data_IF_207037577519
#
_entry.id   IF_207037577519
#
_cell.length_a   1.000
_cell.length_b   1.000
_cell.length_c   1.000
_cell.angle_alpha   90.00
_cell.angle_beta   90.00
_cell.angle_gamma   90.00
#
_symmetry.space_group_name_H-M   'P 1'
#
loop_
_entity.id
_entity.type
_entity.pdbx_description
1 polymer ?
#
# COMPACT_ATOMS: atom_id res chain seq x y z
N UNK A 1 -3.96 16.38 -22.77
CA UNK A 1 -2.71 15.78 -22.62
C UNK A 1 -2.39 15.02 -21.02
N UNK A 2 -1.86 13.96 -20.81
CA UNK A 2 -1.01 13.49 -19.34
C UNK A 2 0.14 14.61 -19.11
N UNK A 3 -0.14 14.80 -18.24
CA UNK A 3 1.32 15.50 -17.46
C UNK A 3 2.60 14.65 -17.25
N UNK A 4 3.59 15.15 -18.33
CA UNK A 4 4.70 13.84 -18.09
C UNK A 4 5.53 13.63 -17.29
N UNK A 5 5.41 14.56 -16.04
CA UNK A 5 5.47 14.42 -14.33
C UNK A 5 5.15 13.50 -13.82
N UNK A 6 3.44 13.76 -13.81
CA UNK A 6 2.79 12.81 -13.10
C UNK A 6 3.22 11.01 -13.84
N UNK A 7 2.84 11.24 -15.00
CA UNK A 7 3.30 9.75 -15.60
C UNK A 7 4.78 9.20 -15.12
N UNK A 8 6.08 10.39 -15.37
CA UNK A 8 7.07 9.44 -14.59
C UNK A 8 6.92 9.48 -12.98
N UNK A 9 6.40 10.05 -12.45
CA UNK A 9 6.40 9.64 -10.94
C UNK A 9 6.28 7.86 -10.21
N UNK A 10 5.62 7.00 -11.24
CA UNK A 10 5.02 5.99 -10.51
C UNK A 10 5.59 4.85 -11.58
N UNK A 11 6.28 5.36 -13.03
CA UNK A 11 6.32 4.90 -13.69
C UNK A 11 7.08 3.26 -13.61
N UNK A 12 8.89 3.97 -12.50
CA UNK A 12 9.35 2.62 -12.25
C UNK A 12 9.30 1.63 -10.67
N UNK A 13 7.78 2.03 -10.40
CA UNK A 13 7.60 1.19 -9.58
C UNK A 13 6.25 0.15 -9.99
N UNK A 14 6.46 -1.43 -9.44
CA UNK A 14 5.18 -2.14 -9.51
C UNK A 14 4.52 -1.97 -8.66
N UNK A 15 4.70 -1.71 -6.94
CA UNK A 15 4.06 -1.76 -5.95
C UNK A 15 4.17 0.08 -5.50
N UNK A 16 3.25 0.60 -4.75
CA UNK A 16 3.01 1.67 -4.34
C UNK A 16 3.37 1.38 -2.70
N UNK A 17 4.29 0.73 -1.93
CA UNK A 17 4.67 0.13 -0.82
C UNK A 17 5.40 -0.66 -1.03
N UNK A 18 7.12 -0.94 0.19
CA UNK A 18 7.84 -1.32 0.17
C UNK A 18 7.40 -2.54 0.41
N UNK A 19 7.42 -3.53 -1.19
CA UNK A 19 7.08 -5.24 -1.27
C UNK A 19 7.77 -5.74 -2.52
N UNK A 20 8.17 -6.85 -2.07
CA UNK A 20 8.64 -7.69 -3.04
C UNK A 20 7.67 -8.64 -3.42
N UNK A 21 7.73 -8.63 -4.79
CA UNK A 21 7.23 -10.27 -5.64
C UNK A 21 6.95 -11.26 -4.64
N UNK A 22 7.96 -11.92 -4.27
CA UNK A 22 7.85 -13.15 -3.23
C UNK A 22 6.86 -12.99 -2.01
N UNK A 23 7.44 -11.55 -1.39
CA UNK A 23 6.59 -11.30 -0.06
C UNK A 23 5.08 -10.85 -0.63
N UNK A 24 5.05 -10.78 -1.63
CA UNK A 24 3.57 -10.75 -1.80
C UNK A 24 2.93 -11.76 -1.84
N UNK A 25 3.61 -12.76 -2.77
CA UNK A 25 3.12 -14.24 -2.62
C UNK A 25 2.90 -14.71 -1.42
N UNK A 26 3.84 -14.72 -0.46
CA UNK A 26 3.46 -15.48 0.57
C UNK A 26 2.51 -14.84 1.53
N UNK A 27 2.30 -13.33 1.47
CA UNK A 27 1.05 -13.02 1.90
C UNK A 27 0.05 -13.67 1.44
N UNK A 28 -0.48 -13.14 0.06
CA UNK A 28 -1.11 -14.03 -0.05
C UNK A 28 -1.86 -15.51 -0.27
N UNK A 29 -0.56 -16.35 0.30
CA UNK A 29 -0.57 -17.71 0.46
C UNK A 29 -1.56 -17.91 2.01
N UNK A 30 -1.59 -16.58 3.13
CA UNK A 30 -1.93 -16.44 3.85
C UNK A 30 -3.40 -16.13 3.94
N UNK A 31 -4.10 -16.21 3.46
CA UNK A 31 -5.43 -15.51 3.06
C UNK A 31 -6.23 -16.56 2.77
N UNK A 32 -5.68 -17.56 2.42
CA UNK A 32 -6.63 -19.06 2.04
C UNK A 32 -7.92 -18.02 0.97
N UNK A 33 -7.57 -17.89 -0.30
CA UNK A 33 -8.24 -17.43 -1.35
C UNK A 33 -8.93 -18.50 -1.65
N UNK A 34 -8.66 -19.28 -2.36
CA UNK A 34 -9.90 -20.34 -2.51
C UNK A 34 -10.92 -20.85 -2.17
N UNK A 35 -10.84 -19.91 -0.65
CA UNK A 35 -12.00 -20.31 -0.03
C UNK A 35 -13.15 -19.08 -0.21
N UNK A 36 -12.71 -18.25 -0.74
CA UNK A 36 -13.47 -16.68 -0.66
C UNK A 36 -14.42 -16.54 -2.13
N UNK A 37 -15.50 -16.18 -1.88
CA UNK A 37 -16.23 -15.86 -2.69
C UNK A 37 -15.92 -14.16 -3.23
N UNK A 38 -15.92 -13.32 -2.16
CA UNK A 38 -15.73 -11.99 -2.47
C UNK A 38 -13.97 -11.36 -2.03
N UNK A 39 -13.65 -10.38 -2.71
CA UNK A 39 -12.39 -9.49 -2.04
C UNK A 39 -13.00 -8.53 -2.30
N UNK A 40 -12.28 -7.44 -0.94
CA UNK A 40 -12.31 -6.09 -1.61
C UNK A 40 -11.01 -5.47 -1.41
N UNK A 41 -10.48 -4.33 -1.92
CA UNK A 41 -9.13 -4.00 -1.44
C UNK A 41 -9.33 -2.66 -1.61
N UNK A 42 -9.22 -1.59 -0.22
CA UNK A 42 -9.66 -0.18 -0.16
C UNK A 42 -8.33 0.36 0.00
N UNK A 43 -8.42 1.18 -0.51
CA UNK A 43 -7.02 2.06 -0.98
C UNK A 43 -6.53 1.66 -1.74
N UNK A 44 -6.91 0.85 -3.12
CA UNK A 44 -6.03 -0.25 -4.14
C UNK A 44 -5.18 -0.02 -4.92
N UNK A 45 -5.03 1.53 -5.11
CA UNK A 45 -4.08 2.38 -5.97
C UNK A 45 -4.02 1.79 -7.76
N UNK A 46 -3.12 1.43 -8.16
CA UNK A 46 -3.04 0.71 -9.52
C UNK A 46 -3.75 -0.85 -9.19
N UNK A 47 -3.84 -0.96 -8.26
CA UNK A 47 -4.67 -3.12 -7.98
C UNK A 47 -3.59 -4.06 -8.15
N UNK A 48 -2.18 -3.96 -8.14
CA UNK A 48 -1.19 -4.92 -8.72
C UNK A 48 -1.64 -6.32 -7.19
N UNK A 49 -2.04 -5.74 -6.00
CA UNK A 49 -1.61 -7.23 -5.00
C UNK A 49 -3.22 -7.41 -5.39
N UNK A 50 -4.30 -6.86 -5.62
CA UNK A 50 -5.60 -7.07 -5.77
C UNK A 50 -5.99 -7.81 -7.20
N UNK A 51 -5.34 -7.84 -8.19
CA UNK A 51 -4.74 -8.57 -9.24
C UNK A 51 -3.85 -9.79 -9.07
N UNK A 52 -3.19 -9.62 -8.21
CA UNK A 52 -2.62 -11.03 -8.15
C UNK A 52 -3.41 -12.05 -7.29
N UNK A 53 -4.23 -11.63 -6.08
CA UNK A 53 -5.17 -11.99 -5.33
C UNK A 53 -6.39 -12.46 -6.22
N UNK A 54 -6.88 -11.72 -7.03
CA UNK A 54 -8.18 -12.16 -8.09
C UNK A 54 -7.51 -13.68 -8.97
N UNK A 55 -6.14 -13.43 -9.52
CA UNK A 55 -5.81 -14.36 -10.29
C UNK A 55 -5.43 -16.08 -9.55
N UNK A 56 -5.97 -16.45 -8.02
CA UNK A 56 -5.65 -16.94 -7.24
C UNK A 56 -6.95 -18.00 -6.93
N UNK A 57 -8.02 -17.10 -7.53
CA UNK A 57 -9.87 -17.73 -7.01
C UNK A 57 -10.54 -16.77 -8.00
N UNK A 58 -11.59 -17.60 -8.11
CA UNK A 58 -13.06 -17.18 -8.71
C UNK A 58 -13.40 -16.07 -8.33
N UNK A 59 -13.64 -16.00 -6.82
CA UNK A 59 -14.39 -14.61 -5.95
C UNK A 59 -14.08 -13.51 -7.02
N UNK A 60 -15.31 -13.30 -6.63
CA UNK A 60 -15.88 -11.51 -7.03
C UNK A 60 -14.78 -10.40 -6.30
N UNK A 61 -14.14 -9.84 -7.41
CA UNK A 61 -13.10 -8.76 -6.76
C UNK A 61 -13.70 -7.11 -6.69
N UNK A 62 -13.21 -6.61 -6.13
CA UNK A 62 -13.64 -5.24 -5.93
C UNK A 62 -12.43 -4.31 -5.49
N UNK A 63 -11.73 -3.50 -6.12
CA UNK A 63 -10.50 -2.59 -6.15
C UNK A 63 -11.60 -0.88 -5.79
N UNK A 64 -10.87 -0.05 -4.76
CA UNK A 64 -11.33 1.01 -4.03
C UNK A 64 -10.50 1.79 -4.16
N UNK A 65 -10.37 3.12 -5.10
CA UNK A 65 -9.33 4.04 -4.67
C UNK A 65 -9.85 5.49 -5.20
N UNK A 66 -9.26 6.78 -4.68
CA UNK A 66 -9.81 8.16 -5.27
C UNK A 66 -8.96 8.71 -6.30
N UNK A 67 -8.02 7.78 -6.75
CA UNK A 67 -6.94 8.69 -7.60
C UNK A 67 -7.20 7.78 -9.36
N UNK A 68 -7.94 8.55 -10.27
CA UNK A 68 -8.14 7.80 -11.41
C UNK A 68 -7.36 7.29 -12.46
N UNK A 69 -5.96 8.20 -12.09
CA UNK A 69 -5.16 7.65 -12.92
C UNK A 69 -4.26 6.39 -12.59
N UNK A 70 -4.22 6.01 -11.24
CA UNK A 70 -4.00 5.04 -10.79
C UNK A 70 -5.23 3.85 -11.01
N UNK A 71 -6.32 4.15 -10.95
CA UNK A 71 -7.69 3.23 -11.20
C UNK A 71 -7.49 2.32 -13.01
N UNK A 72 -7.30 3.86 -13.93
CA UNK A 72 -6.90 3.82 -15.18
C UNK A 72 -6.06 2.40 -15.19
N UNK A 73 -5.02 3.13 -14.28
CA UNK A 73 -3.78 1.83 -14.83
C UNK A 73 -4.45 0.40 -14.38
N UNK A 74 -5.02 0.26 -12.77
CA UNK A 74 -5.62 -0.74 -12.51
C UNK A 74 -6.54 -1.94 -13.88
N UNK A 75 -7.64 -1.01 -14.46
CA UNK A 75 -8.22 -1.69 -15.56
C UNK A 75 -7.46 -2.28 -16.76
N UNK A 76 -6.21 -1.37 -17.34
CA UNK A 76 -5.85 -1.87 -18.43
C UNK A 76 -5.16 -3.26 -17.91
N UNK A 77 -4.29 -3.15 -16.47
CA UNK A 77 -3.62 -4.01 -15.93
C UNK A 77 -4.36 -5.80 -16.06
N UNK A 78 -5.83 -5.19 -15.69
CA UNK A 78 -6.94 -6.40 -15.61
C UNK A 78 -7.16 -6.68 -16.90
N UNK A 79 -7.47 -6.02 -17.59
CA UNK A 79 -7.53 -6.28 -19.38
C UNK A 79 -6.70 -6.55 -20.19
N UNK A 80 -5.13 -6.81 -19.43
CA UNK A 80 -4.38 -7.50 -20.14
C UNK A 80 -4.27 -8.94 -19.59
N UNK A 81 -4.57 -8.75 -18.47
CA UNK A 81 -4.55 -10.33 -17.62
C UNK A 81 -5.91 -11.53 -17.56
N UNK A 82 -6.44 -10.47 -18.50
CA UNK A 82 -8.48 -11.75 -18.77
C UNK A 82 -9.03 -11.66 -17.18
N UNK A 83 -8.68 -10.59 -16.17
CA UNK A 83 -9.24 -10.49 -15.00
C UNK A 83 -10.28 -9.60 -15.25
N UNK A 84 -11.48 -10.48 -14.29
CA UNK A 84 -12.69 -9.57 -14.16
C UNK A 84 -12.53 -9.08 -12.56
N UNK A 85 -12.29 -7.92 -12.97
CA UNK A 85 -12.08 -7.39 -11.14
C UNK A 85 -13.09 -5.32 -11.62
N UNK A 86 -13.98 -5.18 -10.73
CA UNK A 86 -14.39 -3.92 -10.58
C UNK A 86 -13.44 -2.76 -10.07
N UNK A 87 -13.48 -2.29 -10.27
CA UNK A 87 -13.03 -0.35 -9.78
C UNK A 87 -13.74 0.80 -9.94
N UNK A 88 -13.89 0.85 -8.54
CA UNK A 88 -14.57 1.88 -8.17
C UNK A 88 -13.81 3.13 -7.67
N UNK A 89 -14.34 4.37 -8.43
CA UNK A 89 -13.66 5.96 -8.13
C UNK A 89 -13.94 6.40 -6.60
N UNK A 90 -13.66 6.47 -5.53
CA UNK A 90 -14.31 6.61 -3.84
C UNK A 90 -13.70 6.73 -3.24
N UNK A 91 -13.12 7.26 -1.60
CA UNK A 91 -12.84 6.98 -0.67
C UNK A 91 -13.27 5.90 -0.17
N UNK A 92 -12.18 5.27 0.23
CA UNK A 92 -12.10 3.54 1.00
C UNK A 92 -13.02 3.64 2.16
N UNK A 93 -13.23 4.63 3.42
CA UNK A 93 -14.30 5.50 3.62
C UNK A 93 -15.83 4.47 3.87
N UNK A 94 -16.31 5.56 2.37
CA UNK A 94 -17.57 5.46 1.64
C UNK A 94 -18.26 3.57 1.14
N UNK A 95 -16.85 3.22 0.83
CA UNK A 95 -17.47 1.60 0.88
C UNK A 95 -18.38 1.14 1.27
N UNK A 96 -19.40 0.58 0.82
CA UNK A 96 -20.45 0.23 1.49
C UNK A 96 -20.58 -1.54 1.38
N UNK A 97 -20.32 -2.40 1.82
CA UNK A 97 -20.46 -3.73 1.39
C UNK A 97 -19.90 -5.01 2.46
N UNK A 98 -19.57 -5.66 2.41
CA UNK A 98 -19.17 -6.98 3.01
C UNK A 98 -18.27 -8.17 1.95
N UNK A 99 -17.07 -8.31 2.75
CA UNK A 99 -16.01 -9.51 1.44
C UNK A 99 -15.84 -10.50 2.99
N UNK A 100 -15.47 -11.64 2.00
CA UNK A 100 -15.04 -12.88 2.66
C UNK A 100 -13.11 -12.27 2.91
N UNK A 101 -12.69 -11.74 2.32
CA UNK A 101 -11.00 -11.20 2.14
C UNK A 101 -11.23 -9.63 1.98
N UNK A 102 -10.10 -9.08 2.58
CA UNK A 102 -9.76 -7.75 2.66
C UNK A 102 -8.42 -7.58 2.21
N UNK A 103 -8.01 -6.31 1.55
CA UNK A 103 -7.01 -5.79 1.63
C UNK A 103 -6.69 -4.44 2.08
N UNK A 104 -5.64 -4.30 2.70
CA UNK A 104 -5.64 -2.48 3.06
C UNK A 104 -4.32 -1.97 3.29
N UNK A 105 -3.09 -1.82 2.50
CA UNK A 105 -2.01 -1.59 2.36
C UNK A 105 -1.92 0.02 2.27
N UNK A 106 -1.13 0.49 3.43
CA UNK A 106 -0.72 1.78 3.56
C UNK A 106 -1.79 2.76 3.44
N UNK A 107 -3.21 2.18 3.83
CA UNK A 107 -4.29 3.18 3.28
C UNK A 107 -4.93 3.50 4.62
N UNK A 108 -4.19 3.33 5.91
CA UNK A 108 -4.74 3.73 7.59
C UNK A 108 -5.65 5.18 7.64
N UNK A 109 -4.48 6.49 6.83
CA UNK A 109 -4.92 7.66 7.04
C UNK A 109 -5.96 7.99 6.39
N UNK A 110 -6.55 7.00 4.94
CA UNK A 110 -7.80 7.48 4.46
C UNK A 110 -8.75 6.85 5.61
N UNK A 111 -8.85 6.22 6.63
CA UNK A 111 -9.73 5.57 7.25
C UNK A 111 -9.64 5.87 8.75
N UNK A 112 -9.00 6.84 9.06
CA UNK A 112 -9.11 7.97 10.14
C UNK A 112 -8.11 7.48 11.05
N UNK A 113 -6.83 6.28 10.80
CA UNK A 113 -5.74 5.93 11.52
C UNK A 113 -5.66 4.59 11.56
N UNK A 114 -5.08 3.20 11.94
CA UNK A 114 -4.59 2.31 12.33
C UNK A 114 -6.07 2.02 13.16
N UNK A 115 -6.60 2.07 14.41
CA UNK A 115 -7.67 1.78 14.88
C UNK A 115 -8.70 1.42 14.41
N UNK A 116 -8.89 2.92 13.77
CA UNK A 116 -10.40 2.98 13.20
C UNK A 116 -10.35 2.42 11.92
N UNK A 117 -9.27 1.98 11.04
CA UNK A 117 -9.24 0.87 9.79
C UNK A 117 -9.23 -0.09 10.46
N UNK A 118 -8.71 -1.03 11.57
CA UNK A 118 -9.46 -2.43 11.92
C UNK A 118 -10.61 -2.46 12.45
N UNK A 119 -11.15 -1.28 12.86
CA UNK A 119 -12.71 -1.46 13.28
C UNK A 119 -13.51 -1.77 12.04
N UNK A 120 -12.95 -0.77 11.38
CA UNK A 120 -13.77 -0.58 9.67
C UNK A 120 -13.47 -1.79 9.36
N UNK A 121 -12.49 -2.51 9.05
CA UNK A 121 -12.29 -4.00 8.77
C UNK A 121 -12.33 -5.24 8.94
N UNK A 122 -13.25 -4.75 10.48
CA UNK A 122 -14.26 -6.00 11.04
C UNK A 122 -16.05 -5.87 10.94
N UNK A 123 -15.69 -4.51 9.75
CA UNK A 123 -17.40 -4.18 9.85
C UNK A 123 -17.65 -4.80 8.28
N UNK A 124 -16.23 -4.92 7.56
CA UNK A 124 -16.35 -4.84 6.15
C UNK A 124 -16.02 -7.01 5.72
N UNK A 125 -14.98 -7.38 6.80
CA UNK A 125 -15.29 -8.73 6.91
C UNK A 125 -15.81 -9.50 8.35
N UNK A 126 -16.80 -9.20 8.57
CA UNK A 126 -17.61 -9.78 10.12
C UNK A 126 -16.66 -11.60 10.33
N UNK A 127 -16.58 -12.11 8.88
CA UNK A 127 -16.10 -13.64 9.66
C UNK A 127 -14.76 -14.21 8.01
N UNK A 128 -13.94 -13.97 8.40
CA UNK A 128 -12.96 -14.38 7.02
C UNK A 128 -11.46 -13.80 7.63
N UNK A 129 -10.43 -13.31 6.68
CA UNK A 129 -9.09 -12.64 6.52
C UNK A 129 -9.29 -11.76 6.00
N UNK A 130 -8.56 -10.51 6.51
CA UNK A 130 -7.62 -9.41 5.85
C UNK A 130 -6.42 -9.26 5.70
N UNK A 131 -5.39 -8.85 4.96
CA UNK A 131 -4.02 -8.50 4.70
C UNK A 131 -3.80 -7.09 5.12
N UNK A 132 -3.59 -6.72 6.19
CA UNK A 132 -3.27 -5.02 6.29
C UNK A 132 -1.74 -4.67 6.26
N UNK A 133 -1.29 -3.62 5.36
CA UNK A 133 -0.18 -3.38 5.82
C UNK A 133 -0.19 -1.72 6.62
N UNK A 134 0.43 -1.22 6.88
CA UNK A 134 0.87 -0.27 8.19
C UNK A 134 1.72 0.34 8.59
N UNK A 135 2.25 1.40 8.56
CA UNK A 135 3.49 1.98 8.92
C UNK A 135 3.78 1.79 10.66
N UNK A 136 4.69 1.57 11.11
CA UNK A 136 5.49 1.05 12.85
C UNK A 136 6.15 1.40 12.73
N UNK A 137 6.73 1.80 13.83
CA UNK A 137 8.07 2.02 14.52
C UNK A 137 8.87 0.51 14.54
N UNK A 138 9.59 -0.23 13.98
CA UNK A 138 10.61 -0.99 14.43
C UNK A 138 11.56 -0.76 15.58
N UNK A 139 11.99 0.34 15.14
CA UNK A 139 13.24 1.08 16.21
C UNK A 139 12.38 2.08 16.76
N UNK A 140 13.13 2.84 18.09
CA UNK A 140 12.75 4.14 18.38
C UNK A 140 13.08 5.09 17.26
N UNK A 141 11.91 6.14 16.87
CA UNK A 141 12.07 7.44 16.07
C UNK A 141 13.23 8.04 16.48
N UNK A 142 13.89 8.89 14.95
CA UNK A 142 14.32 10.15 15.55
C UNK A 142 13.55 10.87 15.31
N UNK A 143 14.29 12.19 16.10
CA UNK A 143 13.31 13.09 16.04
C UNK A 143 12.65 13.76 14.49
N UNK A 144 13.80 13.93 13.51
CA UNK A 144 12.95 13.92 11.92
C UNK A 144 12.32 13.02 11.64
N UNK A 145 12.21 11.52 12.02
CA UNK A 145 11.29 10.88 11.61
C UNK A 145 10.04 11.06 11.86
N UNK A 146 9.96 11.66 13.84
CA UNK A 146 9.21 12.25 14.02
C UNK A 146 8.15 13.21 13.44
N UNK A 147 8.93 14.63 13.04
CA UNK A 147 8.78 15.38 12.14
C UNK A 147 8.04 15.06 10.67
N UNK A 148 8.57 14.06 10.24
CA UNK A 148 7.74 13.40 8.92
C UNK A 148 6.81 12.81 8.93
N UNK A 149 6.57 11.87 9.98
CA UNK A 149 5.50 11.33 10.13
C UNK A 149 4.25 11.37 11.36
N UNK A 150 4.63 12.14 11.84
CA UNK A 150 3.88 12.27 13.44
C UNK A 150 3.71 11.30 14.10
N UNK A 151 2.46 11.73 15.13
CA UNK A 151 2.52 10.74 16.32
C UNK A 151 1.57 9.78 15.99
N UNK A 152 1.19 9.36 14.14
CA UNK A 152 0.19 8.34 14.60
C UNK A 152 0.81 7.11 14.31
N UNK A 153 2.00 6.98 13.80
CA UNK A 153 2.94 5.96 13.63
C UNK A 153 3.00 5.00 15.02
N UNK A 154 2.25 3.93 15.01
CA UNK A 154 2.44 2.70 16.05
C UNK A 154 3.74 1.83 16.75
N UNK A 155 4.56 2.05 17.36
CA UNK A 155 5.36 0.87 17.54
C UNK A 155 4.85 -0.33 17.32
N UNK A 156 5.51 -1.47 16.19
CA UNK A 156 5.33 -2.42 16.15
C UNK A 156 4.53 -3.04 17.18
N UNK A 157 4.87 -3.81 18.62
CA UNK A 157 4.39 -4.56 19.45
C UNK A 157 2.69 -3.28 19.48
N UNK A 158 2.71 -2.42 19.37
CA UNK A 158 1.28 -1.57 19.79
C UNK A 158 0.15 -1.57 18.55
N UNK A 159 0.76 -1.76 17.28
CA UNK A 159 0.13 -2.41 16.18
C UNK A 159 0.02 -3.32 16.19
N UNK A 160 0.47 -4.34 16.56
CA UNK A 160 -0.03 -5.77 16.92
C UNK A 160 -1.38 -5.66 18.02
N UNK A 161 -0.86 -5.26 19.68
CA UNK A 161 -2.02 -5.06 20.13
C UNK A 161 -3.34 -4.79 20.28
N UNK A 162 -3.40 -3.22 19.27
CA UNK A 162 -4.34 -2.86 18.55
C UNK A 162 -5.16 -3.73 18.21
N UNK A 163 -4.54 -4.67 16.97
CA UNK A 163 -5.27 -5.72 15.88
C UNK A 163 -6.37 -6.36 17.27
N UNK A 164 -5.19 -6.63 18.62
CA UNK A 164 -5.87 -7.71 19.44
C UNK A 164 -7.68 -6.89 19.92
N UNK A 165 -6.75 -5.85 20.21
CA UNK A 165 -8.22 -4.93 20.75
C UNK A 165 -9.14 -4.94 19.95
N UNK A 166 -9.18 -4.92 18.63
CA UNK A 166 -10.27 -4.62 17.56
C UNK A 166 -10.90 -5.74 17.34
N UNK A 167 -10.43 -7.12 18.22
CA UNK A 167 -11.42 -8.37 17.95
C UNK A 167 -10.82 -9.31 16.71
N UNK A 168 -9.58 -8.67 16.05
CA UNK A 168 -8.83 -9.57 15.20
C UNK A 168 -7.49 -10.68 15.84
N UNK A 169 -8.02 -12.10 15.42
CA UNK A 169 -6.38 -12.74 15.52
C UNK A 169 -5.35 -12.57 14.57
N UNK A 170 -4.27 -12.43 14.84
CA UNK A 170 -3.06 -12.20 13.74
C UNK A 170 -2.78 -13.88 13.80
N UNK A 171 -2.70 -14.33 12.69
CA UNK A 171 -1.78 -15.34 11.84
C UNK A 171 -0.76 -15.35 11.34
N UNK A 172 -0.29 -14.27 10.51
CA UNK A 172 0.78 -13.96 9.84
C UNK A 172 1.49 -12.64 10.46
N UNK A 173 2.26 -12.42 10.00
CA UNK A 173 3.13 -10.88 10.70
C UNK A 173 4.62 -10.91 10.13
N UNK A 174 4.71 -9.88 9.02
CA UNK A 174 5.96 -9.99 8.63
C UNK A 174 6.30 -8.26 8.66
N UNK A 175 7.61 -7.55 8.40
CA UNK A 175 7.84 -6.11 8.25
C UNK A 175 8.25 -6.32 6.79
N UNK A 176 8.45 -5.20 5.94
CA UNK A 176 9.07 -5.05 4.79
C UNK A 176 10.31 -4.73 5.25
N UNK A 177 11.55 -5.95 4.36
CA UNK A 177 12.73 -5.68 4.54
C UNK A 177 13.24 -4.75 3.71
N UNK A 178 14.73 -4.38 4.33
CA UNK A 178 15.90 -3.40 3.93
C UNK A 178 15.34 -3.05 2.50
N UNK A 179 15.98 -4.15 1.76
CA UNK A 179 15.92 -4.43 0.31
C UNK A 179 14.68 -3.70 -0.16
N UNK A 180 13.62 -3.92 0.56
CA UNK A 180 12.10 -3.94 -0.13
C UNK A 180 12.14 -1.89 -0.14
N UNK A 181 12.38 -1.36 1.57
CA UNK A 181 12.61 -0.32 1.44
C UNK A 181 13.44 0.32 0.68
N UNK A 182 14.50 0.14 0.22
CA UNK A 182 15.65 0.39 -1.00
C UNK A 182 15.44 0.53 -2.16
N UNK A 183 14.35 -0.46 -2.13
CA UNK A 183 14.07 -0.17 -3.98
C UNK A 183 12.85 0.29 -3.80
N UNK A 184 11.61 0.53 -2.94
CA UNK A 184 10.18 1.29 -3.17
C UNK A 184 11.14 2.80 -3.20
N UNK A 185 11.68 3.66 -2.30
CA UNK A 185 12.29 4.42 -2.30
C UNK A 185 13.54 4.81 -3.48
N UNK A 186 14.10 3.83 -4.26
CA UNK A 186 14.70 4.12 -5.62
C UNK A 186 13.49 4.36 -5.85
N UNK A 187 12.72 3.73 -6.51
CA UNK A 187 11.72 3.34 -7.81
C UNK A 187 10.80 4.51 -7.18
N UNK A 188 10.49 5.26 -6.40
CA UNK A 188 9.72 6.63 -6.34
C UNK A 188 10.69 7.64 -7.46
N UNK A 189 11.85 7.34 -6.37
CA UNK A 189 12.52 8.77 -7.57
C UNK A 189 13.65 8.25 -9.10
N UNK A 190 13.40 7.01 -9.07
CA UNK A 190 13.77 6.86 -10.67
C UNK A 190 13.02 7.40 -12.13
N UNK A 191 11.81 7.26 -11.85
CA UNK A 191 10.77 8.15 -13.03
C UNK A 191 11.31 9.08 -13.05
N UNK A 192 11.33 10.41 -12.04
CA UNK A 192 11.56 11.50 -12.19
C UNK A 192 12.90 12.07 -12.53
N UNK A 193 14.22 11.15 -11.70
CA UNK A 193 15.06 10.96 -12.51
C UNK A 193 15.95 10.96 -13.97
N UNK A 194 14.92 9.78 -14.61
CA UNK A 194 14.87 9.55 -16.11
C UNK A 194 14.56 10.67 -16.63
N UNK A 195 13.03 10.86 -16.15
CA UNK A 195 12.92 12.85 -16.59
C UNK A 195 13.83 13.53 -16.84
N UNK A 196 13.81 13.76 -15.56
CA UNK A 196 15.50 15.23 -15.26
C UNK A 196 16.15 14.86 -16.92
N UNK A 197 16.72 13.40 -16.94
CA UNK A 197 18.33 12.82 -17.92
C UNK A 197 17.64 13.37 -19.28
N UNK A 198 16.36 13.50 -19.64
CA UNK A 198 15.68 13.72 -20.73
C UNK A 198 15.42 14.87 -21.26
N UNK A 199 15.25 15.99 -19.67
CA UNK A 199 14.86 16.83 -19.77
C UNK A 199 15.37 18.18 -18.83
N UNK A 200 16.98 18.39 -19.26
CA UNK A 200 17.53 19.23 -18.41
C UNK A 200 17.23 20.35 -18.58
N UNK A 201 16.58 21.05 -19.54
CA UNK A 201 16.29 22.93 -19.56
C UNK A 201 14.78 22.49 -19.28
N UNK A 202 14.22 21.86 -18.59
CA UNK A 202 12.66 22.11 -18.53
C UNK A 202 12.60 23.28 -17.35
N UNK A 203 11.97 24.13 -17.04
CA UNK A 203 11.52 25.35 -16.43
C UNK A 203 11.86 24.42 -14.72
N UNK A 204 10.85 23.66 -14.97
CA UNK A 204 10.77 22.56 -13.66
C UNK A 204 12.07 21.87 -13.16
N UNK A 205 12.91 21.47 -13.94
CA UNK A 205 13.82 20.40 -13.53
C UNK A 205 14.80 20.76 -12.79
N UNK A 206 15.35 22.08 -12.09
CA UNK A 206 15.45 22.14 -10.94
C UNK A 206 15.12 22.03 -9.88
N UNK A 207 13.46 22.30 -9.80
CA UNK A 207 12.61 22.44 -8.61
C UNK A 207 12.44 20.66 -8.29
N UNK A 208 11.78 19.85 -9.47
CA UNK A 208 12.15 18.98 -9.45
C UNK A 208 13.16 17.70 -8.61
N UNK A 209 14.84 17.88 -9.46
CA UNK A 209 15.98 17.64 -8.88
C UNK A 209 16.02 18.02 -7.10
N UNK A 210 15.19 19.03 -6.94
CA UNK A 210 15.25 19.65 -5.36
C UNK A 210 14.41 18.73 -4.44
N UNK A 211 13.27 18.21 -4.93
CA UNK A 211 12.55 17.10 -3.72
C UNK A 211 13.00 16.31 -3.77
N UNK A 212 13.42 15.40 -5.46
CA UNK A 212 14.28 14.02 -5.32
C UNK A 212 15.61 14.06 -4.27
N UNK A 213 16.28 15.20 -4.54
CA UNK A 213 17.24 15.09 -3.77
C UNK A 213 17.01 15.09 -1.43
N UNK A 214 15.96 16.10 -1.85
CA UNK A 214 15.55 16.04 -0.78
C UNK A 214 14.94 15.07 0.47
N UNK A 215 14.15 14.19 -0.56
CA UNK A 215 13.31 12.66 -0.71
C UNK A 215 14.69 11.80 0.07
N UNK A 216 15.92 11.35 -0.77
CA UNK A 216 16.53 11.11 -0.72
C UNK A 216 17.65 11.14 0.66
N UNK A 217 17.50 11.73 0.89
CA UNK A 217 18.21 13.00 2.12
C UNK A 217 17.39 12.72 3.44
N UNK A 218 15.85 12.64 3.56
CA UNK A 218 15.23 12.43 4.46
C UNK A 218 14.64 10.50 4.68
N UNK A 219 15.35 9.99 3.40
CA UNK A 219 15.05 8.57 3.56
C UNK A 219 16.86 8.44 4.32
N UNK A 220 17.63 8.45 3.98
CA UNK A 220 18.82 7.87 4.31
C UNK A 220 18.77 8.07 5.56
N UNK A 221 18.82 9.44 6.60
CA UNK A 221 19.16 10.18 7.44
C UNK A 221 17.96 10.05 8.58
N UNK A 222 16.91 10.14 8.41
CA UNK A 222 15.86 10.24 9.36
C UNK A 222 15.08 9.10 9.63
N UNK A 223 14.80 8.03 8.25
CA UNK A 223 13.90 6.59 9.11
C UNK A 223 14.14 5.61 8.33
N UNK A 224 15.31 5.87 7.56
CA UNK A 224 15.61 4.01 6.97
C UNK A 224 16.38 3.30 7.97
N UNK A 225 15.67 2.05 8.07
CA UNK A 225 15.97 1.30 9.68
C UNK A 225 15.53 1.85 10.49
N UNK A 226 14.46 2.13 10.32
CA UNK A 226 13.44 3.37 11.39
C UNK A 226 11.95 2.74 11.47
N UNK A 227 11.80 3.54 10.43
CA UNK A 227 10.32 3.63 10.07
C UNK A 227 10.30 2.02 9.21
N UNK A 228 9.48 1.02 9.29
CA UNK A 228 8.57 0.43 9.33
C UNK A 228 7.52 -0.59 8.35
N UNK A 229 7.02 -1.16 7.33
CA UNK A 229 5.59 -1.46 6.34
C UNK A 229 5.78 -2.49 7.51
N UNK A 230 4.79 -2.98 8.79
CA UNK A 230 4.25 -4.53 8.84
C UNK A 230 2.97 -4.88 7.90
N UNK A 231 2.96 -6.26 7.59
CA UNK A 231 2.38 -7.03 6.69
C UNK A 231 1.45 -7.67 7.81
N UNK A 232 0.75 -7.59 7.73
CA UNK A 232 -0.34 -8.30 9.07
C UNK A 232 -2.07 -9.10 8.36
N UNK A 233 -1.67 -10.97 8.31
CA UNK A 233 -2.57 -11.23 7.92
C UNK A 233 -3.23 -11.79 9.40
N UNK A 234 -4.78 -10.78 9.19
CA UNK A 234 -5.38 -11.22 10.42
C UNK A 234 -6.68 -12.04 9.85
N UNK A 235 -7.66 -12.80 11.20
CA UNK A 235 -8.37 -12.97 10.76
C UNK A 235 -10.04 -13.15 11.60
N UNK A 236 -11.00 -13.02 12.22
CA UNK A 236 -12.05 -13.28 12.93
C UNK A 236 -13.20 -14.07 12.41
#
# INVERSE_FOLDING_TARGET
MTNPLAAARYSALRWNTPLSESHADELLDHLALPDATSIVDLGCGWGELLLRAKARTSAQAVGVDTDPAALDRARRAAQERGLDVMFEERPAADWQGTADRALCIGSSHTLGGTRAMLARLAQVVPKGRVLVGDGCWENEPTPAAHDIFGDDILPLPDLVAACRETGWQVLHLTTAGRHEWDTFESGHRAGLREWLLANPDDPQAAEVAARQDAREQEYLTAYRGVLGLAYLVLAR
#
